data_IF_817989659462
#
_entry.id   IF_817989659462
#
_cell.length_a   1.000
_cell.length_b   1.000
_cell.length_c   1.000
_cell.angle_alpha   90.00
_cell.angle_beta   90.00
_cell.angle_gamma   90.00
#
_symmetry.space_group_name_H-M   'P 1'
#
loop_
_entity.id
_entity.type
_entity.pdbx_description
1 polymer ?
#
# COMPACT_ATOMS: atom_id res chain seq x y z
N UNK A 1 -6.52 29.81 -13.61
CA UNK A 1 -5.21 29.50 -13.28
C UNK A 1 -5.41 27.95 -13.20
N UNK A 2 -5.33 27.01 -13.65
CA UNK A 2 -5.20 25.57 -14.19
C UNK A 2 -4.76 25.54 -12.89
N UNK A 3 -3.23 25.78 -13.34
CA UNK A 3 -2.25 25.00 -12.24
C UNK A 3 -1.80 25.42 -10.58
N UNK A 4 -3.10 26.12 -9.71
CA UNK A 4 -2.58 26.60 -8.72
C UNK A 4 -3.04 25.40 -7.75
N UNK A 5 -2.30 25.63 -7.14
CA UNK A 5 -2.31 24.87 -5.60
C UNK A 5 -3.58 24.87 -4.89
N UNK A 6 -4.01 23.26 -4.77
CA UNK A 6 -5.51 23.61 -3.77
C UNK A 6 -5.35 23.67 -2.41
N UNK A 7 -5.51 24.63 -1.55
CA UNK A 7 -5.69 24.02 0.28
C UNK A 7 -7.05 23.53 1.09
N UNK A 8 -7.16 22.69 1.47
CA UNK A 8 -8.61 21.98 2.11
C UNK A 8 -7.96 22.86 3.36
N UNK A 9 -8.99 24.02 3.47
CA UNK A 9 -9.04 24.86 5.40
C UNK A 9 -9.97 23.81 6.22
N UNK A 10 -9.28 23.27 6.84
CA UNK A 10 -10.48 22.53 7.72
C UNK A 10 -10.57 23.65 9.36
N UNK A 11 -11.65 23.68 9.64
CA UNK A 11 -12.21 24.93 11.27
C UNK A 11 -13.10 24.41 11.50
N UNK A 12 -13.34 24.62 13.17
CA UNK A 12 -14.38 24.22 13.53
C UNK A 12 -15.67 25.41 13.12
N UNK A 13 -16.72 25.16 13.07
CA UNK A 13 -17.87 25.48 12.23
C UNK A 13 -18.05 27.45 13.19
N UNK A 14 -18.08 27.60 14.22
CA UNK A 14 -17.75 28.71 14.65
C UNK A 14 -16.64 29.85 14.46
N UNK A 15 -15.89 29.47 14.26
CA UNK A 15 -14.61 29.79 13.62
C UNK A 15 -14.64 30.55 12.25
N UNK A 16 -15.51 30.47 11.50
CA UNK A 16 -15.64 31.06 10.31
C UNK A 16 -15.79 32.12 10.45
N UNK A 17 -16.04 33.75 10.43
CA UNK A 17 -16.04 34.82 10.75
C UNK A 17 -14.63 35.18 11.26
N UNK A 18 -13.87 34.27 11.80
CA UNK A 18 -12.41 34.35 12.57
C UNK A 18 -10.98 34.27 11.48
N UNK A 19 -11.68 33.38 10.61
CA UNK A 19 -10.89 32.77 9.64
C UNK A 19 -10.53 33.84 7.95
N UNK A 20 -11.30 34.79 8.09
CA UNK A 20 -11.22 35.86 7.16
C UNK A 20 -10.00 36.07 6.21
N UNK A 21 -9.28 36.28 7.29
CA UNK A 21 -8.07 36.86 7.03
C UNK A 21 -7.00 36.11 6.15
N UNK A 22 -7.06 35.10 6.89
CA UNK A 22 -6.12 33.47 6.90
C UNK A 22 -6.91 33.50 4.81
N UNK A 23 -7.89 33.47 4.79
CA UNK A 23 -8.39 32.96 3.68
C UNK A 23 -7.96 34.19 2.35
N UNK A 24 -8.29 35.65 2.69
CA UNK A 24 -8.07 36.40 2.21
C UNK A 24 -6.20 36.17 1.92
N UNK A 25 -5.16 35.89 2.57
CA UNK A 25 -3.56 35.37 2.69
C UNK A 25 -3.64 34.50 1.67
N UNK A 26 -4.29 33.57 2.09
CA UNK A 26 -4.25 32.34 0.51
C UNK A 26 -4.49 32.66 -1.22
N UNK A 27 -5.63 33.26 -0.93
CA UNK A 27 -6.10 33.81 -1.80
C UNK A 27 -5.14 34.75 -3.04
N UNK A 28 -4.65 35.70 -2.06
CA UNK A 28 -4.07 36.85 -2.71
C UNK A 28 -2.45 35.99 -2.95
N UNK A 29 -1.79 35.03 -2.31
CA UNK A 29 -0.99 34.12 -2.54
C UNK A 29 -1.00 33.32 -3.46
N UNK A 30 -2.48 33.36 -4.15
CA UNK A 30 -2.72 32.63 -5.62
C UNK A 30 -3.19 30.61 -5.38
N UNK A 31 -3.10 30.45 -3.87
CA UNK A 31 -4.02 29.06 -3.55
C UNK A 31 -5.60 29.12 -4.14
N UNK A 32 -5.66 27.68 -4.70
CA UNK A 32 -7.26 27.95 -4.34
C UNK A 32 -7.97 26.93 -3.26
N UNK A 33 -8.95 27.32 -2.79
CA UNK A 33 -9.19 26.59 -1.81
C UNK A 33 -10.50 25.99 -1.49
N UNK A 34 -10.66 24.76 -0.37
CA UNK A 34 -11.58 23.88 -0.53
C UNK A 34 -12.44 24.37 0.87
N UNK A 35 -13.20 25.12 1.17
CA UNK A 35 -14.00 25.61 2.38
C UNK A 35 -15.48 25.20 2.25
N UNK A 36 -15.78 24.55 3.09
CA UNK A 36 -17.09 24.32 4.21
C UNK A 36 -17.90 25.83 4.24
N UNK A 37 -19.34 25.59 3.74
CA UNK A 37 -20.15 27.30 3.97
C UNK A 37 -19.67 28.54 4.09
N UNK A 38 -18.48 28.44 3.38
CA UNK A 38 -17.85 30.17 2.87
C UNK A 38 -18.67 31.68 3.10
N UNK A 39 -19.73 31.42 3.29
CA UNK A 39 -20.57 32.18 3.15
C UNK A 39 -21.00 33.11 4.95
N UNK A 40 -20.74 31.50 5.70
CA UNK A 40 -20.21 32.08 7.07
C UNK A 40 -19.09 32.71 7.76
N UNK A 41 -18.23 32.88 6.69
CA UNK A 41 -16.77 33.84 6.72
C UNK A 41 -16.86 35.52 6.91
N UNK A 42 -17.59 35.79 6.34
CA UNK A 42 -18.34 36.96 6.23
C UNK A 42 -18.85 37.08 4.58
N UNK A 43 -19.66 38.65 4.33
CA UNK A 43 -20.96 38.31 3.53
C UNK A 43 -20.67 38.76 2.21
N UNK A 44 -19.51 39.23 1.90
CA UNK A 44 -18.32 38.86 0.80
C UNK A 44 -18.17 37.27 0.02
N UNK A 45 -18.24 36.70 0.98
CA UNK A 45 -17.69 35.19 0.10
C UNK A 45 -19.41 34.67 -0.68
N UNK A 46 -19.96 35.05 -1.37
CA UNK A 46 -20.90 34.94 -2.21
C UNK A 46 -20.20 33.88 -3.22
N UNK A 47 -21.78 33.17 -4.04
CA UNK A 47 -20.90 32.27 -4.96
C UNK A 47 -20.11 32.77 -5.91
N UNK A 48 -20.61 33.77 -6.96
CA UNK A 48 -19.82 34.59 -7.62
C UNK A 48 -17.86 35.09 -7.22
N UNK A 49 -18.02 35.47 -6.05
CA UNK A 49 -16.48 35.68 -5.20
C UNK A 49 -15.86 34.77 -5.47
N UNK A 50 -16.45 33.52 -4.91
CA UNK A 50 -16.24 32.31 -4.43
C UNK A 50 -15.30 31.56 -5.92
N UNK A 51 -16.22 31.27 -6.92
CA UNK A 51 -15.74 31.02 -8.14
C UNK A 51 -14.53 32.26 -8.55
N UNK A 52 -14.73 33.59 -8.69
CA UNK A 52 -13.83 34.01 -9.27
C UNK A 52 -12.59 34.44 -8.37
N UNK A 53 -12.41 33.58 -7.42
CA UNK A 53 -11.25 33.77 -6.24
C UNK A 53 -10.85 31.89 -6.26
N UNK A 54 -11.92 31.21 -6.84
CA UNK A 54 -11.12 29.78 -7.04
C UNK A 54 -11.18 29.24 -5.28
N UNK A 55 -12.75 29.21 -4.49
CA UNK A 55 -13.13 28.68 -3.85
C UNK A 55 -14.19 27.60 -4.34
N UNK A 56 -14.09 26.46 -3.96
CA UNK A 56 -14.78 25.62 -4.27
C UNK A 56 -15.54 25.40 -3.03
N UNK A 57 -16.97 25.42 -3.38
CA UNK A 57 -17.50 24.75 -1.92
C UNK A 57 -18.08 23.46 -1.42
N UNK A 58 -17.94 23.33 -0.68
CA UNK A 58 -17.87 21.47 -0.19
C UNK A 58 -19.62 21.45 -0.11
N UNK A 59 -20.13 22.40 -0.15
CA UNK A 59 -21.88 22.30 0.78
C UNK A 59 -22.12 23.17 -0.86
N UNK A 60 -23.85 22.44 -0.82
CA UNK A 60 -24.21 23.17 -2.34
C UNK A 60 -26.18 22.82 -1.57
N UNK A 61 -26.39 23.82 -2.23
CA UNK A 61 -28.31 24.07 -1.92
C UNK A 61 -29.04 22.90 -1.76
N UNK A 62 -28.50 22.14 -2.63
CA UNK A 62 -29.02 20.37 -2.81
C UNK A 62 -28.80 19.48 -2.73
N UNK A 63 -27.67 19.35 -1.37
CA UNK A 63 -27.19 18.01 -0.80
C UNK A 63 -26.81 18.31 0.44
N UNK A 64 -27.46 17.61 1.87
CA UNK A 64 -27.00 16.66 2.64
C UNK A 64 -26.38 14.87 2.15
N UNK A 65 -27.12 14.94 1.03
CA UNK A 65 -27.09 13.31 0.83
C UNK A 65 -26.12 12.80 0.44
N UNK A 66 -25.05 13.73 -0.24
CA UNK A 66 -23.45 13.32 -0.49
C UNK A 66 -22.79 14.16 0.16
N UNK A 67 -22.41 14.66 1.18
CA UNK A 67 -20.90 15.83 2.17
C UNK A 67 -20.23 14.64 2.02
N UNK A 68 -19.99 13.55 3.14
CA UNK A 68 -18.90 12.52 3.05
C UNK A 68 -17.89 12.41 1.86
N UNK A 69 -18.80 12.48 0.58
CA UNK A 69 -18.03 12.06 -0.71
C UNK A 69 -17.36 13.21 -1.37
N UNK A 70 -18.32 14.37 -1.29
CA UNK A 70 -17.51 15.45 -1.45
C UNK A 70 -16.37 16.09 -0.46
N UNK A 71 -16.36 15.60 0.77
CA UNK A 71 -15.32 16.18 1.74
C UNK A 71 -14.12 14.83 1.41
N UNK A 72 -14.41 13.77 1.02
CA UNK A 72 -13.20 12.64 0.63
C UNK A 72 -13.16 13.19 -0.77
N UNK A 73 -13.42 13.54 -1.49
CA UNK A 73 -13.28 13.80 -2.89
C UNK A 73 -12.02 15.48 -2.53
N UNK A 74 -12.81 16.04 -1.99
CA UNK A 74 -11.68 17.34 -1.82
C UNK A 74 -10.62 17.11 -0.63
N UNK A 75 -10.20 16.28 -0.03
CA UNK A 75 -9.12 15.85 1.05
C UNK A 75 -8.02 14.78 -0.06
N UNK A 76 -8.62 13.97 -0.91
CA UNK A 76 -8.42 13.66 -2.32
C UNK A 76 -7.32 14.32 -2.78
N UNK A 77 -7.73 15.31 -3.59
CA UNK A 77 -7.62 16.11 -4.71
C UNK A 77 -6.92 17.54 -4.18
N UNK A 78 -6.96 18.24 -2.67
CA UNK A 78 -6.27 19.23 -2.60
C UNK A 78 -5.21 18.63 -2.18
N UNK A 79 -4.18 19.70 -2.75
CA UNK A 79 -2.51 19.47 -2.30
C UNK A 79 -2.08 19.86 -0.60
N UNK A 80 -3.13 20.76 0.02
CA UNK A 80 -2.73 20.88 1.68
C UNK A 80 -4.10 20.80 2.42
N UNK A 81 -3.95 20.33 3.13
CA UNK A 81 -4.81 20.30 4.51
C UNK A 81 -4.40 20.99 5.76
N UNK A 82 -5.09 22.42 5.96
CA UNK A 82 -4.74 23.21 6.47
C UNK A 82 -5.83 23.14 7.72
N UNK A 83 -5.37 22.84 9.11
CA UNK A 83 -5.91 22.77 10.00
C UNK A 83 -6.09 23.81 10.98
N UNK A 84 -7.24 24.61 10.88
CA UNK A 84 -6.94 25.88 12.40
C UNK A 84 -7.45 25.31 13.43
N UNK A 85 -6.88 25.06 14.37
CA UNK A 85 -7.68 24.61 15.97
C UNK A 85 -7.46 26.05 16.86
N UNK A 86 -8.59 26.11 17.60
CA UNK A 86 -8.90 27.15 18.16
C UNK A 86 -10.02 26.29 19.71
N UNK A 87 -10.43 27.17 20.42
CA UNK A 87 -10.80 27.20 22.03
C UNK A 87 -12.53 26.28 21.17
N UNK A 88 -12.84 27.14 20.39
CA UNK A 88 -14.13 26.73 19.90
C UNK A 88 -13.97 24.92 20.23
N UNK A 89 -12.67 24.54 19.03
CA UNK A 89 -12.91 22.98 19.28
C UNK A 89 -12.50 22.34 21.06
N UNK A 90 -12.61 23.12 21.86
CA UNK A 90 -12.50 22.62 23.13
C UNK A 90 -13.57 22.52 24.17
N UNK A 91 -14.38 23.47 24.00
CA UNK A 91 -15.33 23.68 24.81
C UNK A 91 -16.11 22.38 24.73
N UNK A 92 -16.72 21.99 26.05
CA UNK A 92 -17.76 21.13 26.48
C UNK A 92 -18.86 21.93 26.49
N UNK A 93 -19.88 21.30 26.17
CA UNK A 93 -21.20 22.01 26.21
C UNK A 93 -21.64 22.46 27.88
N UNK A 94 -21.78 23.82 27.71
CA UNK A 94 -22.16 24.38 28.90
C UNK A 94 -23.66 23.94 29.27
N UNK A 95 -23.85 22.81 29.56
CA UNK A 95 -25.57 22.08 29.46
C UNK A 95 -26.10 22.85 30.14
N UNK A 96 -26.72 23.83 29.73
CA UNK A 96 -28.39 24.01 30.24
C UNK A 96 -29.37 23.39 28.66
N UNK A 97 -30.81 23.39 28.87
CA UNK A 97 -31.54 22.51 28.13
C UNK A 97 -31.49 22.52 26.69
N UNK A 98 -31.11 24.16 26.05
CA UNK A 98 -30.67 23.95 24.87
C UNK A 98 -30.05 23.54 23.78
N UNK A 99 -28.90 22.85 25.17
CA UNK A 99 -27.50 22.68 24.51
C UNK A 99 -27.41 21.32 24.03
N UNK A 100 -28.94 19.86 23.91
CA UNK A 100 -28.35 18.83 23.18
C UNK A 100 -28.41 19.16 21.86
N UNK A 101 -28.64 19.88 21.41
CA UNK A 101 -28.74 19.93 19.88
C UNK A 101 -27.20 20.59 18.94
N UNK A 102 -26.58 21.17 20.14
CA UNK A 102 -25.22 22.15 20.14
C UNK A 102 -24.31 21.19 19.98
N UNK A 103 -24.61 20.28 21.74
CA UNK A 103 -23.59 19.17 21.70
C UNK A 103 -23.73 18.07 20.90
N UNK A 104 -24.66 18.42 19.65
CA UNK A 104 -24.81 16.72 18.79
C UNK A 104 -23.84 17.47 17.73
N UNK A 105 -24.40 18.54 17.16
CA UNK A 105 -23.51 19.26 16.43
C UNK A 105 -21.99 19.32 16.77
N UNK A 106 -21.86 19.59 17.76
CA UNK A 106 -20.14 19.68 18.29
C UNK A 106 -19.57 18.23 18.17
N UNK A 107 -20.22 17.18 18.58
CA UNK A 107 -19.63 15.48 18.37
C UNK A 107 -19.56 15.13 17.02
N UNK A 108 -20.67 15.83 16.28
CA UNK A 108 -20.60 15.64 14.15
C UNK A 108 -18.88 16.19 13.87
N UNK A 109 -19.43 17.52 14.27
CA UNK A 109 -17.50 18.38 13.61
C UNK A 109 -16.74 17.79 14.41
N UNK A 110 -16.26 17.27 15.30
CA UNK A 110 -15.03 16.61 16.23
C UNK A 110 -15.07 15.52 15.20
N UNK A 111 -16.05 14.79 14.81
CA UNK A 111 -15.98 13.29 14.41
C UNK A 111 -14.90 13.62 12.86
N UNK A 112 -15.93 14.69 11.99
CA UNK A 112 -15.55 15.01 10.95
C UNK A 112 -14.28 15.85 10.77
N UNK A 113 -13.78 16.68 11.39
CA UNK A 113 -12.43 17.20 11.58
C UNK A 113 -10.99 16.22 12.41
N UNK A 114 -11.68 15.43 12.64
CA UNK A 114 -10.16 14.46 13.36
C UNK A 114 -10.28 13.19 12.07
N UNK A 115 -11.39 13.67 11.34
CA UNK A 115 -10.86 12.38 9.91
C UNK A 115 -9.90 13.23 9.19
N UNK A 116 -10.51 14.85 9.00
CA UNK A 116 -9.53 15.80 8.17
C UNK A 116 -8.16 15.59 8.22
N UNK A 117 -7.92 15.72 9.46
CA UNK A 117 -6.46 15.53 10.36
C UNK A 117 -6.12 14.28 9.81
N UNK A 118 -6.64 13.30 9.84
CA UNK A 118 -6.39 11.87 9.43
C UNK A 118 -5.55 11.79 8.16
N UNK A 119 -6.83 12.08 7.63
CA UNK A 119 -6.38 11.89 5.79
C UNK A 119 -5.52 13.09 5.41
N UNK A 120 -5.57 14.18 5.84
CA UNK A 120 -3.98 14.96 6.06
C UNK A 120 -2.92 14.42 6.08
N UNK A 121 -2.88 14.10 7.77
CA UNK A 121 -1.39 13.19 8.05
C UNK A 121 -1.30 12.30 7.39
N UNK A 122 -2.18 11.50 6.49
CA UNK A 122 -2.02 9.96 5.86
C UNK A 122 -1.55 9.97 4.42
N UNK A 123 -1.73 11.56 3.80
CA UNK A 123 -1.14 12.09 2.39
C UNK A 123 -0.39 12.61 2.88
N UNK A 124 0.54 12.71 3.77
CA UNK A 124 1.57 13.68 4.15
C UNK A 124 1.31 15.31 3.45
N UNK A 125 0.21 15.85 3.73
CA UNK A 125 -0.67 17.08 3.15
C UNK A 125 -0.92 17.91 4.39
N UNK A 126 -0.66 17.38 5.75
CA UNK A 126 -1.16 18.47 6.86
C UNK A 126 -0.78 19.36 7.08
N UNK A 127 -1.21 21.07 7.59
CA UNK A 127 -0.50 21.93 8.06
C UNK A 127 -1.49 22.28 9.50
N UNK A 128 -0.67 22.91 10.69
CA UNK A 128 -1.52 22.88 11.51
C UNK A 128 -0.95 24.37 11.89
N UNK A 129 -2.47 25.25 11.86
CA UNK A 129 -2.55 26.76 12.80
C UNK A 129 -3.22 26.92 13.75
N UNK A 130 -3.45 28.22 14.24
CA UNK A 130 -3.91 28.34 15.28
C UNK A 130 -4.68 29.54 15.53
N UNK A 131 -6.05 29.52 16.53
CA UNK A 131 -6.12 31.33 16.29
C UNK A 131 -6.83 30.86 17.65
N UNK A 132 -5.82 32.00 18.61
CA UNK A 132 -6.48 31.98 20.13
C UNK A 132 -5.80 31.12 20.83
N UNK A 133 -5.94 30.61 22.19
CA UNK A 133 -6.16 29.78 22.81
C UNK A 133 -6.56 28.42 22.24
N UNK A 134 -5.96 26.78 22.56
CA UNK A 134 -6.45 25.88 21.88
C UNK A 134 -5.53 24.48 23.08
N UNK A 135 -6.90 23.50 23.31
CA UNK A 135 -5.89 22.53 24.69
C UNK A 135 -5.39 21.52 23.34
N UNK A 136 -4.60 21.18 23.04
CA UNK A 136 -3.82 19.83 22.45
C UNK A 136 -4.19 18.86 23.12
N UNK A 137 -4.49 18.46 23.99
CA UNK A 137 -5.48 17.45 24.23
C UNK A 137 -6.26 16.30 23.59
N UNK A 138 -6.83 17.44 23.12
CA UNK A 138 -8.34 17.35 22.39
C UNK A 138 -8.09 16.90 20.95
N UNK A 139 -6.17 16.93 20.07
CA UNK A 139 -6.08 16.25 18.93
C UNK A 139 -5.39 14.90 19.57
N UNK A 140 -5.34 13.86 18.27
CA UNK A 140 -4.76 12.57 18.41
C UNK A 140 -3.21 13.08 18.46
N UNK A 141 -3.00 12.12 18.90
CA UNK A 141 -1.56 11.90 20.10
C UNK A 141 -0.76 12.54 18.70
N UNK A 142 -0.48 11.91 17.82
CA UNK A 142 0.63 12.08 16.44
C UNK A 142 0.43 13.45 16.18
N UNK A 143 -0.22 14.26 16.44
CA UNK A 143 -0.55 16.05 15.87
C UNK A 143 0.04 16.74 16.95
N UNK A 144 -0.44 16.37 17.99
CA UNK A 144 0.44 17.04 19.42
C UNK A 144 1.96 17.64 19.40
N UNK A 145 2.61 16.97 18.47
CA UNK A 145 3.75 17.09 18.25
C UNK A 145 4.11 17.70 16.74
N UNK A 146 3.18 18.09 16.73
CA UNK A 146 2.91 19.57 15.52
C UNK A 146 3.37 21.04 16.17
N UNK A 147 4.20 21.84 15.46
CA UNK A 147 4.25 23.23 16.08
C UNK A 147 3.05 23.61 15.01
N UNK A 148 2.22 24.32 16.19
CA UNK A 148 0.89 25.35 16.02
C UNK A 148 1.48 26.67 15.42
N UNK A 149 1.32 27.29 14.12
CA UNK A 149 1.94 28.67 14.31
C UNK A 149 0.26 29.38 14.55
N UNK A 150 0.36 30.43 15.42
CA UNK A 150 -0.32 31.35 16.18
C UNK A 150 -0.95 32.25 14.77
N UNK A 151 -2.11 31.90 14.06
CA UNK A 151 -2.18 33.21 12.95
C UNK A 151 -3.72 34.28 13.54
N UNK A 152 -3.68 34.23 14.78
CA UNK A 152 -5.22 35.35 15.50
C UNK A 152 -5.29 36.56 14.53
N UNK A 153 -6.09 36.54 14.49
CA UNK A 153 -6.30 38.22 14.34
C UNK A 153 -6.11 39.58 15.47
N UNK A 154 -5.92 38.85 16.26
CA UNK A 154 -5.17 39.89 17.82
C UNK A 154 -4.59 40.38 18.08
N UNK A 155 -3.58 39.47 16.97
CA UNK A 155 -2.31 39.73 17.05
C UNK A 155 -1.36 41.15 16.55
N UNK A 156 -0.48 41.97 16.95
CA UNK A 156 0.08 42.98 16.24
C UNK A 156 0.00 42.17 14.44
N UNK A 157 -0.34 43.28 13.68
CA UNK A 157 -0.63 43.46 12.08
C UNK A 157 1.07 42.85 11.79
N UNK A 158 2.03 43.46 12.30
CA UNK A 158 3.04 43.24 11.36
C UNK A 158 3.77 41.49 12.17
N UNK A 159 3.35 41.12 13.49
CA UNK A 159 3.41 39.77 13.75
C UNK A 159 2.19 38.57 13.09
N UNK A 160 1.24 39.10 12.99
CA UNK A 160 0.26 38.23 11.96
C UNK A 160 0.77 38.38 10.58
N UNK A 161 1.18 39.48 9.88
CA UNK A 161 1.60 39.34 8.68
C UNK A 161 2.77 38.47 8.60
N UNK A 162 4.15 38.48 9.41
CA UNK A 162 5.25 37.58 9.61
C UNK A 162 4.70 35.99 9.61
N UNK A 163 3.80 35.61 10.65
CA UNK A 163 3.14 34.66 10.66
C UNK A 163 2.36 33.76 9.77
N UNK A 164 1.67 34.38 9.38
CA UNK A 164 0.84 34.42 7.82
C UNK A 164 1.93 33.63 6.56
N UNK A 165 3.03 34.62 6.50
CA UNK A 165 4.21 34.32 5.57
C UNK A 165 5.00 33.29 5.86
N UNK A 166 5.13 33.29 7.30
CA UNK A 166 6.03 31.66 7.51
C UNK A 166 5.16 30.76 7.37
N UNK A 167 3.66 30.49 7.49
CA UNK A 167 3.11 29.50 7.55
C UNK A 167 2.92 28.76 5.65
N UNK A 168 2.61 29.75 5.12
CA UNK A 168 2.88 29.67 3.59
C UNK A 168 4.77 28.86 2.91
N UNK A 169 5.39 29.99 3.46
CA UNK A 169 6.61 29.51 3.47
C UNK A 169 7.32 27.98 3.61
N UNK A 170 7.12 27.79 4.50
CA UNK A 170 7.93 27.22 5.94
C UNK A 170 6.71 25.89 6.29
N UNK A 171 5.07 25.92 6.38
CA UNK A 171 4.36 24.91 6.52
C UNK A 171 3.61 24.26 4.84
N UNK A 172 3.03 24.91 4.18
CA UNK A 172 2.12 24.95 2.86
C UNK A 172 2.92 24.52 1.94
N UNK A 173 4.02 25.09 1.58
CA UNK A 173 4.58 25.10 0.16
C UNK A 173 5.60 23.91 0.44
N UNK A 174 6.10 23.61 1.76
CA UNK A 174 6.43 22.40 1.79
C UNK A 174 5.65 20.96 1.94
N UNK A 175 4.19 20.81 2.08
CA UNK A 175 3.28 20.08 1.96
C UNK A 175 2.85 19.80 0.84
N UNK A 176 2.23 20.94 0.29
CA UNK A 176 1.82 20.76 -1.42
C UNK A 176 2.90 19.98 -2.32
N UNK A 177 4.56 20.35 -1.86
CA UNK A 177 5.18 19.33 -2.36
C UNK A 177 5.74 17.82 -1.95
N UNK A 178 5.24 17.73 -1.29
CA UNK A 178 5.51 16.61 -0.24
C UNK A 178 3.99 15.42 -0.66
N UNK A 179 2.93 16.47 -0.87
CA UNK A 179 1.84 15.87 -1.32
C UNK A 179 1.06 14.73 -1.85
N UNK A 180 1.03 13.68 -1.76
CA UNK A 180 0.65 12.30 -2.33
C UNK A 180 -0.72 12.67 -2.86
N UNK A 181 -0.77 12.95 -4.71
CA UNK A 181 -2.19 13.06 -4.83
C UNK A 181 -2.73 12.23 -6.22
N UNK A 182 -4.22 12.47 -6.41
CA UNK A 182 -4.44 11.20 -7.17
C UNK A 182 -4.56 9.65 -7.51
N UNK A 183 -4.32 8.92 -8.35
CA UNK A 183 -4.30 7.41 -8.53
C UNK A 183 -3.29 7.28 -7.83
N UNK A 184 -2.53 7.63 -7.07
CA UNK A 184 -1.27 7.29 -6.18
C UNK A 184 -2.05 7.12 -4.92
N UNK A 185 -3.28 7.09 -4.91
CA UNK A 185 -4.04 6.64 -3.20
C UNK A 185 -4.95 5.11 -3.66
N UNK A 186 -5.01 5.25 -4.80
CA UNK A 186 -5.35 3.87 -5.50
C UNK A 186 -4.32 3.10 -5.45
N UNK A 187 -3.02 3.56 -5.76
CA UNK A 187 -1.39 2.87 -5.92
C UNK A 187 -1.07 2.84 -4.42
N UNK A 188 -1.68 3.35 -3.15
CA UNK A 188 -0.94 3.24 -1.84
C UNK A 188 -2.48 2.34 -1.35
N UNK A 189 -3.44 1.67 -1.62
CA UNK A 189 -4.43 1.05 -1.67
C UNK A 189 -4.15 -0.60 -1.73
N UNK A 190 -3.43 -0.31 -3.24
CA UNK A 190 -3.06 -1.23 -3.70
C UNK A 190 -1.83 -1.82 -3.62
N UNK A 191 -0.37 -1.78 -3.06
CA UNK A 191 -0.03 -0.68 -2.70
C UNK A 191 0.10 -1.85 0.06
N UNK A 192 -0.81 -1.24 -0.02
CA UNK A 192 -1.33 -1.93 1.11
C UNK A 192 -2.13 -3.32 1.11
N UNK A 193 -2.77 -3.82 -0.05
CA UNK A 193 -3.13 -4.79 -0.58
C UNK A 193 -2.03 -5.86 -0.73
N UNK A 194 -0.74 -5.44 -1.35
CA UNK A 194 0.31 -6.26 -1.57
C UNK A 194 1.43 -6.35 -0.23
N UNK A 195 1.55 -5.37 0.32
CA UNK A 195 1.93 -5.37 1.84
C UNK A 195 2.01 -6.24 3.09
N UNK A 196 0.88 -7.31 3.37
CA UNK A 196 1.17 -8.75 3.82
C UNK A 196 1.34 -9.81 3.24
N UNK A 197 1.49 -9.82 1.70
CA UNK A 197 2.40 -10.60 0.69
C UNK A 197 3.77 -10.68 1.42
N UNK A 198 4.31 -9.91 2.04
CA UNK A 198 5.78 -9.66 2.52
C UNK A 198 6.02 -10.45 3.57
N UNK A 199 5.30 -10.83 4.51
CA UNK A 199 5.11 -11.40 5.81
C UNK A 199 5.79 -12.73 6.26
N UNK A 200 7.35 -12.52 6.21
CA UNK A 200 7.48 -14.40 7.00
C UNK A 200 7.99 -14.63 5.27
N UNK A 201 8.16 -13.78 4.47
CA UNK A 201 8.64 -14.71 2.49
C UNK A 201 10.41 -14.29 2.65
N UNK A 202 11.26 -14.51 3.77
CA UNK A 202 12.26 -13.93 3.82
C UNK A 202 13.58 -15.31 2.80
N UNK A 203 13.10 -16.27 3.13
CA UNK A 203 13.26 -17.41 1.61
C UNK A 203 13.26 -17.71 0.49
N UNK A 204 12.56 -17.05 -0.16
CA UNK A 204 12.20 -17.13 -1.52
C UNK A 204 12.42 -15.81 -1.48
N UNK A 205 12.35 -14.98 -0.69
CA UNK A 205 13.07 -13.34 -1.33
C UNK A 205 14.14 -13.63 -1.53
N UNK A 206 15.23 -14.33 -0.73
CA UNK A 206 16.17 -14.75 -0.88
C UNK A 206 16.87 -15.65 -1.98
N UNK A 207 16.01 -16.34 -2.59
CA UNK A 207 16.21 -16.89 -3.57
C UNK A 207 15.77 -15.87 -5.63
N UNK A 208 15.06 -15.42 -4.97
CA UNK A 208 14.90 -14.27 -6.13
C UNK A 208 15.92 -13.30 -6.21
N UNK A 209 16.40 -13.09 -4.97
CA UNK A 209 17.59 -11.78 -4.81
C UNK A 209 19.06 -12.36 -5.11
N UNK A 210 18.87 -13.76 -4.68
CA UNK A 210 20.10 -14.53 -5.05
C UNK A 210 20.52 -14.88 -6.90
N UNK A 211 19.05 -14.80 -7.57
CA UNK A 211 19.32 -15.15 -9.08
C UNK A 211 19.41 -13.53 -9.68
N UNK A 212 19.18 -12.47 -8.86
CA UNK A 212 19.37 -11.02 -9.32
C UNK A 212 20.69 -10.97 -9.45
N UNK A 213 21.50 -11.07 -8.33
CA UNK A 213 22.71 -10.83 -8.30
C UNK A 213 23.42 -11.96 -9.08
N UNK A 214 23.01 -12.89 -9.47
CA UNK A 214 23.49 -14.02 -10.53
C UNK A 214 23.63 -13.13 -11.66
N UNK A 215 22.35 -12.78 -12.08
CA UNK A 215 22.07 -12.29 -13.43
C UNK A 215 22.93 -10.79 -13.86
N UNK A 216 23.38 -10.16 -12.81
CA UNK A 216 24.27 -9.14 -12.92
C UNK A 216 25.56 -9.31 -12.58
N UNK A 217 26.47 -10.87 -12.12
CA UNK A 217 27.46 -10.81 -12.34
C UNK A 217 28.32 -11.86 -13.57
N UNK A 218 27.12 -12.53 -13.90
CA UNK A 218 27.43 -14.16 -14.69
C UNK A 218 26.47 -14.12 -15.94
N UNK A 219 25.75 -12.97 -16.39
CA UNK A 219 24.79 -12.44 -17.13
C UNK A 219 23.24 -14.04 -17.54
N UNK A 220 23.28 -15.09 -16.51
CA UNK A 220 22.48 -15.99 -16.66
C UNK A 220 22.20 -16.23 -15.22
N UNK A 221 20.61 -16.85 -15.21
CA UNK A 221 20.01 -17.05 -14.68
C UNK A 221 19.22 -18.71 -14.04
N UNK A 222 19.83 -19.72 -13.58
CA UNK A 222 18.79 -20.75 -13.06
C UNK A 222 17.80 -20.37 -13.17
N UNK A 223 16.87 -21.43 -13.56
CA UNK A 223 15.11 -21.59 -13.00
C UNK A 223 15.19 -22.18 -12.44
N UNK A 224 13.96 -21.46 -11.57
CA UNK A 224 13.48 -21.04 -9.62
C UNK A 224 12.36 -22.25 -10.00
N UNK A 225 12.15 -23.28 -8.56
CA UNK A 225 11.04 -23.70 -8.31
C UNK A 225 10.78 -23.24 -6.95
N UNK A 226 9.61 -22.50 -7.10
CA UNK A 226 8.66 -22.29 -5.48
C UNK A 226 7.55 -23.05 -5.46
N UNK A 227 7.54 -24.09 -4.42
CA UNK A 227 6.52 -24.67 -4.28
C UNK A 227 5.91 -24.97 -3.00
N UNK A 228 4.75 -24.56 -2.87
CA UNK A 228 3.93 -23.68 -1.55
C UNK A 228 2.76 -24.11 -1.20
N UNK A 229 1.71 -23.99 -0.62
CA UNK A 229 0.23 -23.98 -0.14
C UNK A 229 -0.22 -22.95 -1.04
N UNK A 230 -1.18 -23.06 -2.01
CA UNK A 230 -2.24 -22.15 -2.35
C UNK A 230 -2.02 -20.98 -2.12
N UNK A 231 -2.95 -21.10 -0.34
CA UNK A 231 -3.13 -20.04 0.46
C UNK A 231 -1.89 -19.44 0.71
N UNK A 232 -0.98 -19.76 0.43
CA UNK A 232 0.40 -19.27 1.31
C UNK A 232 1.42 -18.78 0.16
N UNK A 233 1.26 -18.47 -1.36
CA UNK A 233 2.28 -17.96 -2.59
C UNK A 233 0.97 -17.16 -3.14
N UNK A 234 0.25 -16.01 -2.62
CA UNK A 234 -0.12 -15.63 -3.54
C UNK A 234 0.08 -15.05 -5.06
N UNK A 235 -0.93 -14.82 -6.29
CA UNK A 235 -0.21 -14.73 -7.07
C UNK A 235 0.76 -13.52 -7.40
N UNK A 236 0.31 -12.64 -7.00
CA UNK A 236 0.62 -11.13 -6.44
C UNK A 236 1.77 -10.97 -5.50
N UNK A 237 2.37 -11.91 -4.95
CA UNK A 237 3.68 -12.05 -4.80
C UNK A 237 4.80 -11.41 -4.70
N UNK A 238 4.89 -11.61 -6.17
CA UNK A 238 6.11 -11.32 -6.92
C UNK A 238 6.07 -9.77 -7.30
N UNK A 239 4.67 -9.03 -7.27
CA UNK A 239 4.46 -7.62 -7.44
C UNK A 239 4.84 -6.64 -6.25
N UNK A 240 4.73 -7.57 -4.85
CA UNK A 240 5.35 -7.15 -3.52
C UNK A 240 6.64 -6.67 -3.10
N UNK A 241 7.65 -7.60 -3.77
CA UNK A 241 9.34 -7.73 -3.92
C UNK A 241 9.45 -6.48 -3.69
N UNK A 242 9.24 -5.71 -4.27
CA UNK A 242 9.51 -3.96 -4.32
C UNK A 242 9.65 -3.37 -2.76
N UNK A 243 8.87 -4.25 -2.21
CA UNK A 243 7.57 -2.91 -0.92
C UNK A 243 8.48 -3.29 0.59
N UNK A 244 9.51 -4.33 0.61
CA UNK A 244 10.16 -3.97 1.58
C UNK A 244 11.50 -4.46 1.90
N UNK A 245 12.32 -4.32 2.89
CA UNK A 245 13.47 -4.17 3.09
C UNK A 245 14.03 -5.24 3.84
N UNK A 246 13.98 -6.31 3.74
CA UNK A 246 13.92 -7.11 4.75
C UNK A 246 15.61 -7.75 4.86
N UNK A 247 16.40 -7.52 4.46
CA UNK A 247 17.77 -7.46 4.32
C UNK A 247 17.94 -8.65 2.61
N UNK A 248 16.83 -8.55 1.86
CA UNK A 248 17.26 -9.31 0.72
C UNK A 248 17.63 -9.23 -0.43
N UNK A 249 17.67 -7.71 -0.57
CA UNK A 249 18.41 -6.55 -1.35
C UNK A 249 17.58 -7.03 -2.75
N UNK A 250 16.33 -6.36 -2.39
CA UNK A 250 15.18 -6.19 -3.87
C UNK A 250 14.79 -5.45 -3.57
N UNK A 251 15.65 -4.06 -3.88
CA UNK A 251 15.44 -2.90 -3.86
C UNK A 251 14.87 -2.44 -4.88
N UNK A 252 15.34 -2.61 -5.87
CA UNK A 252 15.08 -2.25 -7.55
C UNK A 252 13.73 -2.22 -8.15
N UNK A 253 13.23 -1.64 -9.18
CA UNK A 253 11.70 -2.28 -9.50
C UNK A 253 12.11 -3.73 -10.40
N UNK A 254 11.44 -4.31 -10.20
CA UNK A 254 10.83 -5.65 -11.37
C UNK A 254 10.15 -5.21 -12.05
N UNK A 255 9.90 -5.69 -13.26
CA UNK A 255 8.93 -6.45 -14.15
C UNK A 255 8.24 -7.92 -14.06
N UNK A 256 7.09 -8.24 -13.60
CA UNK A 256 6.22 -8.93 -13.49
C UNK A 256 5.39 -10.00 -14.62
N UNK A 257 5.66 -10.90 -15.13
CA UNK A 257 4.70 -11.49 -16.22
C UNK A 257 4.59 -12.69 -15.99
N UNK A 258 3.24 -12.96 -15.79
CA UNK A 258 2.74 -14.28 -15.87
C UNK A 258 2.48 -14.89 -17.41
N UNK A 259 2.53 -15.98 -17.03
CA UNK A 259 3.12 -17.17 -18.38
C UNK A 259 2.29 -18.04 -18.08
N UNK A 260 1.06 -18.54 -18.91
CA UNK A 260 0.27 -19.54 -18.99
C UNK A 260 1.44 -21.05 -19.21
N UNK A 261 1.62 -22.46 -18.38
CA UNK A 261 2.50 -23.32 -19.23
C UNK A 261 1.93 -24.16 -19.84
N UNK A 262 1.61 -24.49 -21.61
CA UNK A 262 1.27 -25.29 -22.12
C UNK A 262 1.43 -27.03 -22.28
N UNK A 263 0.38 -27.64 -22.43
CA UNK A 263 0.61 -28.83 -22.26
C UNK A 263 1.05 -29.48 -22.97
N UNK A 264 1.89 -29.27 -24.06
CA UNK A 264 2.19 -29.89 -24.69
C UNK A 264 3.56 -30.05 -24.59
N UNK A 265 4.93 -30.56 -24.82
CA UNK A 265 6.05 -31.48 -24.64
C UNK A 265 7.18 -31.42 -25.81
N UNK A 266 7.76 -31.52 -25.54
CA UNK A 266 9.65 -31.63 -26.51
C UNK A 266 9.37 -30.46 -27.56
N UNK A 267 9.38 -30.61 -28.49
CA UNK A 267 9.49 -29.48 -29.12
C UNK A 267 8.28 -28.43 -29.18
N UNK A 268 7.46 -28.90 -29.47
CA UNK A 268 5.71 -28.35 -29.43
C UNK A 268 5.62 -27.27 -27.81
N UNK A 269 6.17 -28.02 -26.56
CA UNK A 269 6.06 -26.59 -25.75
C UNK A 269 6.98 -25.71 -26.13
N UNK A 270 8.14 -25.52 -26.52
CA UNK A 270 8.77 -24.53 -26.56
C UNK A 270 8.58 -23.40 -27.26
N UNK A 271 7.69 -24.21 -28.61
CA UNK A 271 6.96 -22.91 -29.75
C UNK A 271 6.11 -22.64 -28.93
N UNK A 272 4.60 -23.00 -28.21
CA UNK A 272 3.70 -22.82 -27.39
C UNK A 272 4.41 -22.27 -26.09
N UNK A 273 5.38 -22.49 -25.47
CA UNK A 273 5.46 -21.62 -24.46
C UNK A 273 6.02 -20.20 -24.84
N UNK A 274 7.02 -20.08 -25.87
CA UNK A 274 7.37 -19.13 -26.64
C UNK A 274 6.60 -18.17 -27.27
N UNK A 275 5.63 -18.20 -27.58
CA UNK A 275 4.40 -17.97 -28.45
C UNK A 275 3.35 -16.88 -27.12
N UNK A 276 3.14 -17.89 -25.76
CA UNK A 276 3.11 -17.33 -24.79
C UNK A 276 3.50 -16.13 -23.63
N UNK A 277 4.69 -16.25 -24.24
CA UNK A 277 6.29 -15.29 -23.92
C UNK A 277 5.65 -13.91 -24.87
N UNK A 278 5.44 -13.91 -26.13
CA UNK A 278 5.14 -12.63 -26.51
C UNK A 278 3.69 -12.05 -27.15
N UNK A 279 2.93 -12.96 -26.60
CA UNK A 279 1.61 -12.55 -27.10
C UNK A 279 0.85 -11.47 -26.64
N UNK A 280 0.93 -10.62 -25.68
CA UNK A 280 0.42 -8.73 -25.65
C UNK A 280 1.06 -8.35 -26.69
N UNK A 281 2.10 -8.87 -27.98
CA UNK A 281 2.50 -7.62 -28.99
C UNK A 281 2.61 -8.18 -30.40
N UNK A 282 1.99 -9.15 -30.76
CA UNK A 282 1.90 -9.91 -32.20
C UNK A 282 0.24 -10.23 -32.44
N UNK A 283 -0.20 -9.07 -32.92
CA UNK A 283 -1.47 -9.39 -34.05
C UNK A 283 -0.91 -9.99 -35.24
N UNK A 284 -0.30 -9.81 -35.73
CA UNK A 284 0.12 -9.87 -37.46
C UNK A 284 1.84 -10.60 -37.80
N UNK A 285 2.44 -11.23 -37.08
CA UNK A 285 3.24 -12.17 -37.46
C UNK A 285 3.64 -13.66 -36.55
N UNK A 286 3.60 -14.84 -37.29
CA UNK A 286 3.39 -16.37 -36.79
C UNK A 286 4.95 -16.63 -36.54
N UNK A 287 5.94 -16.22 -36.87
CA UNK A 287 7.28 -16.83 -36.66
C UNK A 287 8.37 -16.74 -35.02
N UNK A 288 7.38 -16.50 -33.81
CA UNK A 288 7.75 -16.51 -32.83
C UNK A 288 9.29 -18.03 -32.68
N UNK A 289 10.25 -17.38 -32.43
CA UNK A 289 11.47 -17.65 -31.88
C UNK A 289 11.76 -17.40 -30.95
N UNK A 290 13.05 -18.24 -30.31
CA UNK A 290 13.46 -17.96 -29.29
C UNK A 290 14.59 -16.08 -29.33
N UNK A 291 14.48 -15.89 -30.05
CA UNK A 291 15.18 -14.49 -30.53
C UNK A 291 14.30 -13.26 -30.01
N UNK A 292 13.27 -13.38 -31.02
CA UNK A 292 12.31 -12.30 -30.85
C UNK A 292 11.28 -12.68 -28.77
N UNK A 293 11.48 -13.58 -28.49
CA UNK A 293 11.39 -13.52 -26.82
C UNK A 293 12.33 -12.82 -26.42
N UNK A 294 13.65 -13.02 -26.44
CA UNK A 294 14.86 -12.60 -25.98
C UNK A 294 14.90 -11.27 -26.45
N UNK A 295 14.73 -10.18 -27.48
CA UNK A 295 14.21 -8.82 -28.28
C UNK A 295 13.33 -8.26 -27.20
N UNK A 296 11.78 -9.42 -27.33
CA UNK A 296 10.66 -8.50 -26.09
C UNK A 296 10.92 -8.52 -24.30
N UNK A 297 12.15 -9.06 -24.26
CA UNK A 297 12.65 -9.10 -22.85
C UNK A 297 13.53 -8.55 -22.56
N UNK A 298 14.35 -7.83 -23.79
CA UNK A 298 15.35 -7.05 -23.44
C UNK A 298 14.54 -5.35 -22.95
N UNK A 299 14.62 -5.30 -21.47
CA UNK A 299 14.62 -3.94 -21.14
C UNK A 299 15.32 -3.99 -20.09
N UNK A 300 15.70 -2.37 -19.61
CA UNK A 300 16.42 -2.02 -19.08
C UNK A 300 16.40 -2.56 -16.97
N UNK A 301 15.16 -2.69 -16.50
CA UNK A 301 14.50 -3.38 -15.68
C UNK A 301 14.36 -5.19 -15.77
N UNK A 302 15.27 -5.45 -15.09
CA UNK A 302 14.60 -7.55 -14.85
C UNK A 302 13.39 -8.14 -14.52
N UNK A 303 12.57 -9.01 -15.54
CA UNK A 303 11.78 -9.33 -15.73
C UNK A 303 11.72 -10.96 -15.30
N UNK A 304 10.78 -11.03 -14.12
CA UNK A 304 10.31 -12.63 -13.71
C UNK A 304 9.50 -13.10 -14.30
N UNK A 305 9.48 -13.77 -14.68
CA UNK A 305 8.52 -14.59 -15.64
C UNK A 305 8.12 -16.04 -14.60
N UNK A 306 6.73 -15.45 -14.68
CA UNK A 306 5.97 -16.16 -13.49
C UNK A 306 5.18 -17.18 -14.02
N UNK A 307 5.48 -18.61 -14.27
CA UNK A 307 4.71 -19.56 -14.62
C UNK A 307 3.96 -20.09 -13.20
N UNK A 308 2.79 -20.66 -13.15
CA UNK A 308 2.10 -21.18 -11.94
C UNK A 308 1.41 -22.67 -12.41
N UNK A 309 1.35 -23.57 -11.78
CA UNK A 309 0.59 -24.92 -11.91
C UNK A 309 0.54 -25.08 -10.45
N UNK A 310 -0.97 -25.28 -10.41
CA UNK A 310 -2.01 -26.14 -9.24
C UNK A 310 -1.49 -27.38 -9.28
N UNK A 311 -1.03 -27.91 -7.60
CA UNK A 311 -0.82 -29.54 -7.81
C UNK A 311 -2.12 -30.27 -6.97
N UNK A 312 -2.62 -31.07 -7.21
CA UNK A 312 -3.68 -31.29 -6.38
C UNK A 312 -3.17 -32.82 -6.03
N UNK A 313 -2.64 -33.90 -6.73
CA UNK A 313 -1.64 -34.79 -6.67
C UNK A 313 -0.62 -35.39 -7.03
N UNK A 314 0.80 -35.83 -6.95
CA UNK A 314 1.60 -36.05 -7.84
C UNK A 314 1.15 -36.21 -9.55
N UNK A 315 1.24 -34.91 -10.15
CA UNK A 315 0.51 -35.32 -11.57
C UNK A 315 1.89 -36.08 -12.35
N UNK A 316 1.63 -37.14 -13.13
CA UNK A 316 2.31 -37.65 -14.29
C UNK A 316 2.52 -37.05 -14.88
N UNK A 317 2.29 -35.49 -15.34
CA UNK A 317 1.95 -34.70 -16.56
C UNK A 317 2.52 -33.06 -16.28
N UNK A 318 3.42 -32.94 -15.16
CA UNK A 318 3.57 -31.60 -15.02
C UNK A 318 5.13 -31.34 -16.54
N UNK A 319 4.93 -30.38 -16.96
CA UNK A 319 5.64 -30.08 -18.04
C UNK A 319 7.41 -29.50 -17.42
N UNK A 320 7.73 -29.99 -16.60
CA UNK A 320 9.04 -29.46 -15.57
C UNK A 320 9.79 -29.67 -16.31
N UNK A 321 10.50 -31.13 -16.77
CA UNK A 321 11.58 -31.07 -17.51
C UNK A 321 11.82 -29.99 -18.93
N UNK A 322 10.50 -29.68 -19.34
CA UNK A 322 10.06 -28.90 -20.56
C UNK A 322 10.52 -27.84 -20.61
N UNK A 323 9.70 -27.15 -19.33
CA UNK A 323 10.02 -25.63 -18.74
C UNK A 323 11.53 -25.75 -18.24
N UNK A 324 12.36 -26.54 -17.64
CA UNK A 324 13.55 -26.32 -17.42
C UNK A 324 14.68 -26.38 -18.56
N UNK A 325 14.27 -27.02 -19.31
CA UNK A 325 14.87 -26.98 -20.79
C UNK A 325 14.97 -25.89 -21.47
N UNK A 326 13.54 -25.56 -21.72
CA UNK A 326 14.04 -24.36 -22.21
C UNK A 326 14.05 -23.29 -21.81
N UNK A 327 14.45 -22.72 -20.41
CA UNK A 327 15.29 -21.61 -19.55
C UNK A 327 16.49 -21.48 -20.04
N UNK A 328 17.04 -23.01 -19.48
CA UNK A 328 18.42 -23.56 -19.73
C UNK A 328 18.71 -23.27 -21.09
N UNK A 329 18.32 -23.93 -22.29
CA UNK A 329 18.60 -23.35 -23.46
C UNK A 329 18.55 -21.99 -24.14
N UNK A 330 17.38 -21.01 -23.63
CA UNK A 330 17.19 -19.37 -23.49
C UNK A 330 18.47 -19.17 -22.89
N UNK A 331 18.88 -19.39 -22.10
CA UNK A 331 19.95 -18.95 -21.06
C UNK A 331 21.48 -19.04 -21.88
N UNK A 332 21.77 -20.11 -22.43
CA UNK A 332 22.48 -20.64 -23.33
C UNK A 332 22.53 -19.55 -24.64
N UNK A 333 21.71 -19.36 -25.53
CA UNK A 333 21.90 -18.72 -26.47
C UNK A 333 21.40 -16.85 -26.35
N UNK A 334 21.29 -16.78 -25.19
CA UNK A 334 20.84 -15.10 -25.24
C UNK A 334 21.45 -14.74 -23.70
N UNK A 335 22.32 -14.90 -23.38
CA UNK A 335 22.94 -14.89 -22.28
C UNK A 335 22.97 -13.21 -22.21
N UNK A 336 22.63 -12.69 -20.93
CA UNK A 336 22.70 -11.32 -20.35
C UNK A 336 21.21 -10.58 -20.97
N UNK A 337 20.31 -11.54 -20.98
CA UNK A 337 18.89 -11.12 -21.24
C UNK A 337 18.58 -11.26 -19.62
N UNK A 338 17.65 -9.75 -19.38
CA UNK A 338 17.41 -9.55 -18.04
C UNK A 338 15.97 -10.46 -17.18
N UNK A 339 16.64 -11.61 -17.61
CA UNK A 339 15.13 -12.49 -17.00
C UNK A 339 15.44 -13.33 -15.90
N UNK A 340 14.67 -13.59 -14.98
CA UNK A 340 14.58 -14.40 -13.89
C UNK A 340 13.22 -15.42 -13.95
N UNK A 341 13.19 -16.59 -14.51
CA UNK A 341 12.26 -17.57 -14.34
C UNK A 341 11.87 -18.68 -13.46
N UNK A 342 10.59 -18.90 -13.08
CA UNK A 342 10.00 -18.92 -11.80
C UNK A 342 9.12 -20.06 -12.17
N UNK A 343 9.06 -20.67 -11.44
CA UNK A 343 7.90 -21.70 -11.72
C UNK A 343 7.82 -22.10 -10.22
N UNK A 344 6.17 -21.29 -9.96
CA UNK A 344 5.35 -21.88 -8.62
C UNK A 344 4.03 -22.62 -8.82
N UNK A 345 4.73 -23.63 -7.99
CA UNK A 345 4.15 -25.17 -7.89
C UNK A 345 2.95 -24.45 -6.52
N UNK A 346 2.16 -24.53 -6.64
CA UNK A 346 0.89 -24.26 -5.70
C UNK A 346 0.35 -25.73 -5.49
N UNK A 347 0.73 -26.17 -4.47
CA UNK A 347 0.43 -27.47 -3.50
C UNK A 347 -1.54 -27.07 -3.05
N UNK A 348 -2.28 -27.71 -2.78
CA UNK A 348 -3.34 -27.95 -2.10
C UNK A 348 -3.34 -27.10 -0.78
N UNK A 349 -4.03 -26.61 -0.58
CA UNK A 349 -4.22 -25.55 0.60
C UNK A 349 -3.69 -25.87 1.91
N UNK A 350 -3.13 -25.06 2.57
CA UNK A 350 -2.42 -25.00 3.61
C UNK A 350 -3.22 -24.97 4.32
N UNK A 351 -4.10 -25.94 5.82
CA UNK A 351 -4.98 -25.28 7.17
C UNK A 351 -4.16 -24.39 7.87
N UNK A 352 -4.51 -22.60 8.38
CA UNK A 352 -3.88 -22.03 9.60
C UNK A 352 -3.31 -23.51 10.14
N UNK A 353 -2.04 -23.14 10.95
CA UNK A 353 -1.86 -24.08 11.84
C UNK A 353 -1.18 -25.11 12.20
N UNK A 354 -0.25 -25.56 10.99
CA UNK A 354 0.57 -26.40 11.18
C UNK A 354 1.33 -26.07 12.05
N UNK A 355 1.85 -27.54 12.79
CA UNK A 355 3.33 -27.48 14.02
C UNK A 355 3.80 -28.30 13.58
N UNK A 356 5.06 -27.88 14.13
CA UNK A 356 6.33 -28.84 14.65
C UNK A 356 5.45 -29.51 15.90
N UNK A 357 4.05 -29.94 16.10
CA UNK A 357 3.53 -30.51 17.07
C UNK A 357 2.67 -29.86 18.05
N UNK A 358 1.76 -30.24 18.95
CA UNK A 358 0.27 -30.84 18.21
C UNK A 358 -0.77 -30.51 17.77
N UNK A 359 -1.75 -30.94 17.35
CA UNK A 359 -3.05 -30.90 16.55
C UNK A 359 -4.27 -31.25 17.71
N UNK A 360 -4.62 -29.77 18.16
CA UNK A 360 -5.70 -30.17 18.88
C UNK A 360 -7.27 -30.83 18.46
N UNK A 361 -7.13 -30.53 16.99
CA UNK A 361 -8.20 -31.35 16.20
C UNK A 361 -7.43 -32.57 15.24
N UNK A 362 -7.96 -33.35 15.02
CA UNK A 362 -7.51 -34.74 13.98
C UNK A 362 -7.46 -34.27 12.30
N UNK A 363 -6.55 -33.30 12.26
CA UNK A 363 -6.25 -33.08 10.76
C UNK A 363 -5.10 -34.34 10.19
N UNK A 364 -6.01 -34.76 8.96
CA UNK A 364 -5.08 -35.64 8.36
C UNK A 364 -3.81 -35.52 7.66
N UNK A 365 -3.29 -36.56 8.91
CA UNK A 365 -1.65 -36.69 8.33
C UNK A 365 -1.14 -36.94 6.63
N UNK A 366 -1.80 -37.71 6.27
CA UNK A 366 -2.53 -37.54 4.48
C UNK A 366 -1.47 -36.74 3.59
N UNK A 367 -1.76 -34.76 4.23
CA UNK A 367 -1.86 -33.98 3.19
C UNK A 367 -0.51 -33.74 3.33
N UNK A 368 0.36 -33.27 4.34
CA UNK A 368 1.62 -33.33 4.62
C UNK A 368 2.74 -34.76 3.86
N UNK A 369 1.84 -35.80 3.84
CA UNK A 369 3.10 -36.65 3.40
C UNK A 369 2.55 -36.93 1.92
N UNK A 370 1.76 -36.10 1.40
CA UNK A 370 1.50 -36.19 0.02
C UNK A 370 2.28 -34.60 -0.69
N UNK A 371 2.35 -33.46 0.55
CA UNK A 371 3.23 -32.29 0.00
C UNK A 371 4.48 -32.65 0.16
N UNK A 372 5.35 -33.04 1.34
CA UNK A 372 6.55 -33.73 1.24
C UNK A 372 7.12 -34.76 -0.23
N UNK A 373 6.04 -35.90 -0.33
CA UNK A 373 6.35 -36.47 -1.49
C UNK A 373 6.04 -35.95 -2.96
N UNK A 374 5.51 -34.99 -3.12
CA UNK A 374 5.52 -34.00 -4.26
C UNK A 374 6.91 -33.16 -4.32
N UNK A 375 7.47 -32.73 -3.44
CA UNK A 375 8.56 -31.75 -3.15
C UNK A 375 9.92 -32.62 -3.76
N UNK A 376 9.51 -34.43 -3.33
CA UNK A 376 11.00 -34.96 -3.18
C UNK A 376 10.66 -35.35 -4.55
N UNK A 377 9.56 -35.82 -4.94
CA UNK A 377 8.93 -36.09 -6.99
C UNK A 377 9.94 -35.08 -7.46
N UNK A 378 9.42 -33.67 -7.21
CA UNK A 378 10.07 -32.39 -7.80
C UNK A 378 11.45 -32.48 -8.20
N UNK A 379 11.88 -32.46 -7.00
CA UNK A 379 13.73 -32.53 -6.72
C UNK A 379 14.31 -33.87 -7.64
N UNK A 380 13.41 -34.98 -7.87
CA UNK A 380 13.72 -35.97 -8.57
C UNK A 380 13.95 -35.57 -10.20
N UNK A 381 12.63 -35.29 -11.14
CA UNK A 381 12.52 -35.02 -11.93
C UNK A 381 13.45 -33.94 -12.63
N UNK A 382 13.96 -33.14 -11.56
CA UNK A 382 14.52 -31.95 -11.79
C UNK A 382 16.44 -32.69 -11.92
N UNK A 383 16.41 -33.77 -11.58
CA UNK A 383 17.73 -33.85 -11.29
C UNK A 383 18.38 -34.68 -12.67
N UNK A 384 17.34 -34.79 -13.58
CA UNK A 384 17.64 -35.56 -14.77
C UNK A 384 17.92 -34.05 -15.96
N UNK A 385 17.90 -32.55 -15.43
CA UNK A 385 18.11 -31.30 -16.53
C UNK A 385 19.09 -31.02 -16.68
N UNK A 386 19.33 -30.52 -17.96
CA UNK A 386 20.87 -29.64 -17.79
C UNK A 386 21.41 -29.06 -16.58
N UNK A 387 20.23 -28.16 -16.62
CA UNK A 387 21.54 -27.18 -15.36
C UNK A 387 19.91 -27.28 -14.14
N UNK A 388 20.81 -27.56 -12.60
CA UNK A 388 19.92 -27.53 -11.85
C UNK A 388 18.89 -26.77 -11.51
N UNK A 389 17.90 -26.74 -11.33
CA UNK A 389 17.01 -25.38 -10.86
C UNK A 389 17.55 -24.99 -9.24
N UNK A 390 17.14 -23.58 -8.51
CA UNK A 390 17.10 -23.05 -7.43
C UNK A 390 15.93 -23.79 -7.24
N UNK A 391 15.65 -24.74 -5.70
CA UNK A 391 14.72 -24.97 -5.14
C UNK A 391 14.21 -24.15 -4.10
N UNK A 392 13.14 -23.31 -4.35
CA UNK A 392 13.02 -22.79 -2.98
C UNK A 392 11.58 -23.29 -2.20
N UNK A 393 11.56 -24.33 -1.44
CA UNK A 393 10.73 -24.54 -0.51
C UNK A 393 10.75 -24.28 0.31
N UNK A 394 9.84 -23.19 0.68
CA UNK A 394 9.26 -22.50 2.04
C UNK A 394 9.61 -23.32 3.18
N UNK A 395 9.77 -22.95 4.32
CA UNK A 395 9.25 -23.70 5.62
C UNK A 395 7.79 -23.75 5.43
N UNK A 396 7.32 -24.70 4.75
CA UNK A 396 5.94 -25.17 4.66
C UNK A 396 5.75 -25.40 6.33
N UNK A 397 4.78 -24.63 7.06
CA UNK A 397 4.19 -25.05 8.00
C UNK A 397 4.16 -23.89 9.26
N UNK A 398 4.09 -22.99 8.92
CA UNK A 398 3.40 -22.05 10.02
C UNK A 398 2.49 -20.76 9.75
N UNK A 399 1.97 -20.75 10.59
CA UNK A 399 0.88 -19.30 10.68
C UNK A 399 2.15 -18.54 11.13
N UNK A 400 1.57 -17.22 10.27
CA UNK A 400 2.22 -16.26 10.61
C UNK A 400 2.37 -15.99 12.08
N UNK A 401 3.70 -16.32 12.73
CA UNK A 401 3.90 -15.97 14.03
C UNK A 401 3.67 -14.59 14.52
N UNK A 402 3.76 -14.08 15.49
CA UNK A 402 4.19 -12.67 16.10
C UNK A 402 5.13 -12.51 15.31
N UNK A 403 6.39 -12.95 16.01
CA UNK A 403 7.91 -12.13 15.64
C UNK A 403 8.09 -12.40 14.04
N UNK A 404 7.20 -12.77 13.44
CA UNK A 404 7.40 -12.89 12.32
C UNK A 404 6.49 -11.74 11.30
N UNK A 405 5.86 -11.31 12.06
CA UNK A 405 4.34 -10.05 11.56
C UNK A 405 5.63 -8.93 12.31
N UNK A 406 5.82 -9.29 13.05
CA UNK A 406 6.62 -7.63 14.06
C UNK A 406 8.03 -7.60 13.51
N UNK A 407 8.67 -8.39 12.36
CA UNK A 407 10.04 -8.33 11.79
C UNK A 407 9.67 -7.91 10.85
N UNK A 408 8.41 -8.16 10.00
CA UNK A 408 8.05 -7.49 8.55
C UNK A 408 7.27 -6.41 8.83
N UNK A 409 6.93 -5.69 10.06
CA UNK A 409 6.58 -4.47 10.03
C UNK A 409 7.80 -3.30 9.93
N UNK A 410 8.75 -4.15 10.65
CA UNK A 410 10.17 -3.36 10.49
C UNK A 410 10.94 -3.43 9.37
N UNK A 411 10.60 -4.52 8.90
CA UNK A 411 11.03 -4.81 7.39
C UNK A 411 10.37 -3.93 6.32
N UNK A 412 9.42 -3.08 6.50
CA UNK A 412 8.54 -2.57 5.21
C UNK A 412 9.53 -1.06 5.23
N UNK A 413 9.30 -0.52 3.89
CA UNK A 413 10.89 0.52 3.74
C UNK A 413 9.96 1.64 3.99
N UNK A 414 10.97 3.00 4.38
CA UNK A 414 10.77 4.14 5.20
C UNK A 414 9.53 4.92 4.15
N UNK A 415 10.13 4.41 2.95
CA UNK A 415 9.37 4.77 2.00
C UNK A 415 8.17 4.55 0.97
N UNK A 416 7.58 3.15 1.76
CA UNK A 416 6.50 2.97 1.89
C UNK A 416 5.38 2.82 2.73
N UNK A 417 5.89 3.19 4.16
CA UNK A 417 5.20 3.08 5.33
C UNK A 417 6.02 4.11 6.08
N UNK A 418 5.47 5.28 6.83
CA UNK A 418 6.09 6.16 7.46
C UNK A 418 6.28 5.21 8.98
N UNK A 419 7.64 6.22 9.92
CA UNK A 419 7.97 5.31 10.92
C UNK A 419 7.40 5.61 11.97
N UNK A 420 5.74 6.11 12.09
CA UNK A 420 5.02 6.54 13.32
C UNK A 420 3.78 5.90 12.73
N UNK A 421 4.13 5.10 11.56
CA UNK A 421 2.60 4.33 11.24
C UNK A 421 2.86 2.68 11.16
N UNK A 422 4.29 2.23 10.90
CA UNK A 422 5.20 1.30 11.31
C UNK A 422 4.94 1.02 13.09
N UNK A 423 5.17 2.15 13.61
CA UNK A 423 4.84 1.88 15.26
C UNK A 423 3.73 1.72 15.49
N UNK A 424 2.62 2.03 14.69
CA UNK A 424 1.21 1.89 14.79
C UNK A 424 0.57 0.68 14.45
N UNK A 425 1.12 -0.07 13.32
CA UNK A 425 1.04 -1.03 12.75
C UNK A 425 1.83 -2.44 14.04
N UNK A 426 2.91 -2.20 13.93
CA UNK A 426 3.48 -2.94 15.05
C UNK A 426 2.72 -3.15 16.57
N UNK A 427 2.24 -2.03 17.24
CA UNK A 427 1.11 -1.75 18.49
C UNK A 427 -0.02 -2.97 17.69
N UNK A 428 -0.91 -2.27 17.19
CA UNK A 428 -2.13 -2.65 16.22
C UNK A 428 -1.53 -4.78 15.75
N UNK A 429 -0.66 -4.93 15.92
CA UNK A 429 -0.16 -6.18 15.51
C UNK A 429 -0.18 -7.54 17.13
N UNK A 430 0.37 -6.54 17.93
CA UNK A 430 0.34 -7.28 19.66
C UNK A 430 -1.25 -7.14 20.41
N UNK A 431 -1.93 -6.25 19.62
CA UNK A 431 -3.00 -5.65 20.26
C UNK A 431 -4.48 -6.22 19.59
N UNK A 432 -4.43 -6.00 18.58
CA UNK A 432 -5.74 -6.13 17.81
C UNK A 432 -5.44 -6.88 16.64
N UNK A 433 -4.51 -7.32 16.32
CA UNK A 433 -3.89 -8.67 15.08
C UNK A 433 -3.95 -9.61 15.65
N UNK A 434 -3.07 -9.44 16.49
CA UNK A 434 -3.12 -11.08 17.31
C UNK A 434 -4.00 -10.65 19.22
N UNK A 435 -5.43 -11.12 19.32
CA UNK A 435 -6.02 -10.26 20.18
C UNK A 435 -5.83 -11.96 21.07
N UNK A 436 -5.69 -12.91 20.65
CA UNK A 436 -5.95 -13.90 21.66
C UNK A 436 -4.91 -14.70 22.08
N UNK A 437 -4.42 -15.20 22.88
CA UNK A 437 -3.10 -15.72 23.31
C UNK A 437 -2.59 -16.95 22.85
N UNK A 438 -3.86 -17.70 22.05
CA UNK A 438 -3.90 -18.40 21.29
C UNK A 438 -3.11 -18.01 19.75
N UNK A 439 -3.45 -17.29 19.29
CA UNK A 439 -2.87 -16.36 18.15
C UNK A 439 -1.91 -16.40 18.56
N UNK A 440 -1.41 -15.26 19.68
CA UNK A 440 0.16 -15.11 19.83
C UNK A 440 0.65 -16.05 19.86
N UNK A 441 0.68 -17.06 20.25
CA UNK A 441 1.70 -18.34 21.18
C UNK A 441 1.82 -19.53 19.64
N UNK A 442 0.73 -19.53 18.91
CA UNK A 442 0.36 -20.28 17.42
C UNK A 442 0.33 -19.57 16.03
N UNK A 443 0.18 -18.55 15.84
CA UNK A 443 0.17 -17.52 14.74
C UNK A 443 -1.16 -17.13 14.42
N UNK A 444 -1.26 -16.49 12.76
CA UNK A 444 -2.29 -16.26 12.15
C UNK A 444 -2.34 -17.09 11.23
N UNK A 445 -3.40 -17.47 10.18
CA UNK A 445 -3.04 -17.49 8.66
C UNK A 445 -2.95 -16.37 7.86
N UNK A 446 -2.21 -16.71 6.85
CA UNK A 446 -2.30 -15.17 6.04
C UNK A 446 -3.45 -14.76 5.95
N UNK A 447 -3.96 -15.57 5.13
CA UNK A 447 -5.38 -14.73 4.84
C UNK A 447 -6.29 -13.47 5.62
N UNK A 448 -6.64 -14.22 7.43
CA UNK A 448 -7.03 -14.06 8.05
C UNK A 448 -5.68 -12.20 9.32
N UNK A 449 -4.75 -12.50 8.64
CA UNK A 449 -3.55 -11.48 8.86
C UNK A 449 -3.72 -10.47 8.26
N UNK A 450 -3.65 -10.63 6.43
CA UNK A 450 -3.85 -9.71 5.91
C UNK A 450 -5.08 -9.19 5.82
N UNK A 451 -6.55 -9.76 5.92
CA UNK A 451 -7.70 -9.28 6.22
C UNK A 451 -8.05 -7.88 7.66
N UNK A 452 -7.40 -8.86 8.66
CA UNK A 452 -6.84 -7.58 9.84
C UNK A 452 -5.75 -6.17 9.84
N UNK A 453 -4.91 -6.58 9.10
CA UNK A 453 -4.33 -5.82 8.42
C UNK A 453 -4.72 -4.97 7.35
N UNK A 454 -5.11 -4.99 6.55
CA UNK A 454 -5.97 -4.31 5.73
C UNK A 454 -7.23 -3.79 6.73
N UNK A 455 -8.41 -4.64 7.28
CA UNK A 455 -8.85 -3.62 8.18
C UNK A 455 -8.36 -2.62 8.68
N UNK A 456 -7.08 -2.97 9.24
CA UNK A 456 -5.68 -1.65 10.27
C UNK A 456 -5.94 -0.60 9.62
N UNK A 457 -5.43 -0.66 8.09
CA UNK A 457 -5.44 0.20 7.52
C UNK A 457 -6.59 1.19 7.10
N UNK A 458 -7.80 0.27 6.79
CA UNK A 458 -8.95 0.65 6.68
C UNK A 458 -9.53 1.79 7.70
N UNK A 459 -8.92 1.30 9.00
CA UNK A 459 -9.77 1.89 10.03
C UNK A 459 -8.53 3.50 10.48
N UNK A 460 -7.28 3.35 9.86
CA UNK A 460 -6.52 4.47 9.62
C UNK A 460 -7.38 5.35 8.62
N UNK A 461 -7.88 4.69 7.73
CA UNK A 461 -8.66 5.38 6.68
C UNK A 461 -10.68 5.65 6.43
N UNK A 462 -10.79 4.82 7.42
CA UNK A 462 -12.41 5.14 7.83
C UNK A 462 -12.95 4.98 9.40
N UNK A 463 -13.10 5.90 10.06
CA UNK A 463 -15.05 6.24 9.88
C UNK A 463 -14.99 6.61 8.13
N UNK A 464 -15.97 5.55 7.99
CA UNK A 464 -16.18 6.02 6.07
C UNK A 464 -15.45 5.54 4.86
#
# INVERSE_FOLDING_TARGET
MPDAPYVFVSHASRDKPRIGHIVDDLIAAGYRLFIDHPEGIGPRFTPDYCADHGIETLWSAAGETNWSARLQCALRECDCVLVIASDALTLPGLAEEDDQRLAAENTHHRVEWKAEIMWGHALQKLVFAKIGSFDSAVLPSYVRLMDAIDVSATLDPAKLANNLAILRSTRIEPAVAAAIRGPRVEQFRSLLDLLPLCVGRREQRRVIAHARRRLAETGTTPPIVLATPDNELPPRFFEALPLADDGSGMAEPVNVRHVELPSSRGDAFQQDFAFSLIEEFLHDSYDVHLGAVADHLRGGTPTIVVSIVTVRSPPTSLPLADWIAFWTRFAADFPRTPVIPVLTVLLGEAAPGWPDYPPRQKLDRSSYKRNKALCEWLTKEAAGAAQTPVFAFPSLLRPIALDHALGWTRDIRSNVLASTERDRLEAAITSTIYPTRAERDDGVNHAVFADRVRAFFQTLGRAA
#
